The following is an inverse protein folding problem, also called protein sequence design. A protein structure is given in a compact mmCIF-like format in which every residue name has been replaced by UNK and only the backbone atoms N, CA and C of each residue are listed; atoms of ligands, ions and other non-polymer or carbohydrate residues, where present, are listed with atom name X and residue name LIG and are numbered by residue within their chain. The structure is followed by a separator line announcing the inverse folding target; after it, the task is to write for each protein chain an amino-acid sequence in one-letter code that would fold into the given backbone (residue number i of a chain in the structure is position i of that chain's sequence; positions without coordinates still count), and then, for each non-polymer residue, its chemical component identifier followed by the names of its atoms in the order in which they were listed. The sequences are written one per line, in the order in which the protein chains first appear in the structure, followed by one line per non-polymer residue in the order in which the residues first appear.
data_IF_428507592437
#
_entry.id   IF_428507592437
#
_cell.length_a   1.000
_cell.length_b   1.000
_cell.length_c   1.000
_cell.angle_alpha   90.00
_cell.angle_beta   90.00
_cell.angle_gamma   90.00
#
_symmetry.space_group_name_H-M   'P 1'
#
loop_
_entity.id
_entity.type
_entity.pdbx_description
1 polymer ?
#
# COMPACT_ATOMS: atom_id res chain seq x y z
N UNK A 1 -13.69 -38.33 1.91
CA UNK A 1 -13.29 -36.81 2.69
C UNK A 1 -13.89 -36.22 1.93
N UNK A 2 -14.90 -35.18 2.67
CA UNK A 2 -15.78 -34.58 1.63
C UNK A 2 -14.29 -33.33 1.37
N UNK A 3 -14.77 -32.64 0.25
CA UNK A 3 -14.30 -30.82 -0.16
C UNK A 3 -14.09 -30.04 1.09
N UNK A 4 -14.93 -30.09 1.10
CA UNK A 4 -15.41 -29.08 3.16
C UNK A 4 -14.38 -29.48 3.73
N UNK A 5 -14.71 -30.53 4.30
CA UNK A 5 -13.57 -31.22 5.11
C UNK A 5 -12.09 -31.12 5.15
N UNK A 6 -11.70 -31.01 3.66
CA UNK A 6 -9.93 -30.62 3.24
C UNK A 6 -10.22 -28.79 3.51
N UNK A 7 -11.19 -28.16 3.24
CA UNK A 7 -10.58 -26.52 3.57
C UNK A 7 -10.79 -26.05 4.83
N UNK A 8 -11.43 -26.96 5.43
CA UNK A 8 -11.55 -26.40 6.99
C UNK A 8 -10.39 -27.07 7.62
N UNK A 9 -10.03 -28.25 7.55
CA UNK A 9 -8.83 -28.69 7.86
C UNK A 9 -7.25 -27.77 7.40
N UNK A 10 -7.38 -27.29 6.30
CA UNK A 10 -6.28 -26.46 5.56
C UNK A 10 -6.24 -24.71 6.02
N UNK A 11 -7.21 -24.36 6.47
CA UNK A 11 -7.39 -23.33 7.18
C UNK A 11 -6.92 -23.35 8.80
N UNK A 12 -8.02 -24.30 9.55
CA UNK A 12 -6.88 -24.83 10.92
C UNK A 12 -5.78 -25.00 10.92
N UNK A 13 -4.73 -25.85 10.08
CA UNK A 13 -3.35 -25.94 9.90
C UNK A 13 -2.38 -24.35 9.74
N UNK A 14 -3.05 -23.81 8.76
CA UNK A 14 -2.41 -22.77 7.92
C UNK A 14 -2.82 -21.72 8.79
N UNK A 15 -3.65 -21.36 9.91
CA UNK A 15 -4.23 -19.91 10.55
C UNK A 15 -2.96 -18.86 10.71
N UNK A 16 -1.87 -19.53 10.84
CA UNK A 16 -0.87 -18.21 11.48
C UNK A 16 -0.74 -17.63 10.49
N UNK A 17 -0.72 -18.51 8.92
CA UNK A 17 -0.30 -17.54 7.34
C UNK A 17 -1.77 -17.07 7.00
N UNK A 18 -2.66 -17.61 7.71
CA UNK A 18 -3.99 -16.40 6.78
C UNK A 18 -4.40 -15.59 7.64
N UNK A 19 -3.90 -15.54 9.30
CA UNK A 19 -4.35 -14.56 9.78
C UNK A 19 -3.95 -13.30 9.62
N UNK A 20 -2.44 -13.03 8.81
CA UNK A 20 -2.48 -11.70 8.32
C UNK A 20 -3.28 -11.12 6.76
N UNK A 21 -3.61 -11.93 6.17
CA UNK A 21 -4.48 -11.78 4.81
C UNK A 21 -5.93 -11.57 5.73
N UNK A 22 -6.50 -12.63 6.64
CA UNK A 22 -7.69 -12.20 7.34
C UNK A 22 -8.08 -11.10 7.59
N UNK A 23 -6.96 -10.47 9.00
CA UNK A 23 -6.66 -9.32 9.45
C UNK A 23 -6.72 -8.33 8.04
N UNK A 24 -6.08 -8.20 7.11
CA UNK A 24 -6.13 -6.79 6.03
C UNK A 24 -7.46 -6.92 5.65
N UNK A 25 -8.21 -8.29 5.17
CA UNK A 25 -9.71 -8.31 5.08
C UNK A 25 -10.19 -7.53 6.13
N UNK A 26 -10.20 -7.72 6.94
CA UNK A 26 -11.37 -7.46 8.00
C UNK A 26 -11.62 -6.03 8.37
N UNK A 27 -10.11 -5.19 8.20
CA UNK A 27 -10.00 -3.74 8.38
C UNK A 27 -10.46 -3.36 7.02
N UNK A 28 -10.08 -3.57 6.04
CA UNK A 28 -10.85 -2.86 4.58
C UNK A 28 -11.97 -2.69 4.67
N UNK A 29 -12.84 -4.47 5.32
CA UNK A 29 -14.41 -4.08 5.25
C UNK A 29 -14.61 -2.91 6.36
N UNK A 30 -14.05 -2.76 7.87
CA UNK A 30 -14.11 -2.17 8.80
C UNK A 30 -14.35 -0.68 8.41
N UNK A 31 -13.00 -0.11 7.44
CA UNK A 31 -13.07 0.75 7.37
C UNK A 31 -14.15 1.30 6.48
N UNK A 32 -13.75 0.68 5.13
CA UNK A 32 -15.39 1.01 4.19
C UNK A 32 -16.99 0.64 5.51
N UNK A 33 -17.54 0.16 5.81
CA UNK A 33 -18.21 0.30 6.70
C UNK A 33 -18.58 1.73 7.50
N UNK A 34 -17.79 1.74 8.27
CA UNK A 34 -17.49 3.37 9.15
C UNK A 34 -17.88 4.58 8.05
N UNK A 35 -17.16 4.09 6.92
CA UNK A 35 -17.72 5.61 6.07
C UNK A 35 -19.09 5.10 5.23
N UNK A 36 -19.59 3.51 4.95
CA UNK A 36 -20.65 3.99 4.41
C UNK A 36 -21.65 4.19 5.64
N UNK A 37 -21.41 3.94 6.88
CA UNK A 37 -22.31 4.33 8.14
C UNK A 37 -22.92 5.92 8.27
N UNK A 38 -21.27 6.76 7.91
CA UNK A 38 -21.01 8.34 8.22
C UNK A 38 -22.00 8.65 7.29
N UNK A 39 -22.15 8.14 5.75
CA UNK A 39 -22.71 8.58 4.80
C UNK A 39 -24.46 8.94 4.54
N UNK A 40 -24.62 7.05 5.63
CA UNK A 40 -26.43 7.10 6.01
C UNK A 40 -26.88 7.84 7.53
N UNK A 41 -25.54 8.14 8.37
CA UNK A 41 -26.08 8.77 9.67
C UNK A 41 -27.08 9.84 9.59
N UNK A 42 -28.39 9.78 10.44
CA UNK A 42 -28.98 11.32 10.28
C UNK A 42 -28.48 11.77 11.03
N UNK A 43 -27.46 11.59 12.77
CA UNK A 43 -26.47 12.87 13.02
C UNK A 43 -26.11 13.81 12.08
N UNK A 44 -25.42 13.50 11.16
CA UNK A 44 -24.24 14.08 9.81
C UNK A 44 -25.48 14.62 9.40
N UNK A 45 -26.29 14.58 8.75
CA UNK A 45 -27.25 14.75 7.93
C UNK A 45 -28.04 15.86 8.89
N UNK A 46 -28.46 16.20 9.89
CA UNK A 46 -28.78 17.12 10.61
C UNK A 46 -28.41 18.49 10.66
N UNK A 47 -26.85 18.33 10.98
CA UNK A 47 -26.03 19.40 11.30
C UNK A 47 -25.26 19.67 9.48
N UNK A 48 -25.57 18.90 8.53
CA UNK A 48 -24.83 19.02 7.15
C UNK A 48 -25.59 19.38 6.26
N UNK A 49 -27.33 19.41 6.27
CA UNK A 49 -27.54 19.62 5.59
C UNK A 49 -27.83 20.64 4.04
N UNK A 50 -27.33 21.80 4.77
CA UNK A 50 -27.21 22.88 3.81
C UNK A 50 -25.88 23.03 3.19
N UNK A 51 -24.16 22.06 3.77
CA UNK A 51 -23.45 22.17 3.36
C UNK A 51 -23.52 20.88 2.08
N UNK A 52 -23.31 21.63 0.89
CA UNK A 52 -23.29 20.75 -0.54
C UNK A 52 -21.77 19.96 -0.64
N UNK A 53 -20.67 21.11 -0.44
CA UNK A 53 -19.74 20.57 -0.69
C UNK A 53 -19.07 19.32 0.39
N UNK A 54 -19.62 19.34 2.00
CA UNK A 54 -19.24 18.41 2.44
C UNK A 54 -20.08 17.18 2.20
N UNK A 55 -21.27 17.27 1.78
CA UNK A 55 -21.88 16.01 1.59
C UNK A 55 -21.41 15.37 0.02
N UNK A 56 -20.88 15.96 -0.89
CA UNK A 56 -20.06 15.52 -2.19
C UNK A 56 -18.63 15.07 -1.66
N UNK A 57 -17.78 15.75 -0.44
CA UNK A 57 -16.69 15.26 -0.28
C UNK A 57 -17.05 13.30 0.19
N UNK A 58 -17.72 13.13 1.38
CA UNK A 58 -18.44 12.02 2.11
C UNK A 58 -18.81 10.86 0.95
N UNK A 59 -19.56 11.36 0.04
CA UNK A 59 -20.10 10.55 -0.95
C UNK A 59 -18.34 10.07 -2.16
N UNK A 60 -17.76 10.86 -2.23
CA UNK A 60 -16.76 10.88 -2.69
C UNK A 60 -15.56 9.90 -2.47
N UNK A 61 -15.84 9.87 -0.79
CA UNK A 61 -14.76 9.15 -0.23
C UNK A 61 -15.01 7.74 -0.19
N UNK A 62 -16.26 7.48 -0.50
CA UNK A 62 -16.73 6.11 -0.57
C UNK A 62 -16.07 5.50 -1.72
N UNK A 63 -15.88 6.26 -2.66
CA UNK A 63 -15.42 5.87 -4.13
C UNK A 63 -13.97 5.42 -4.11
N UNK A 64 -13.39 6.14 -3.65
CA UNK A 64 -12.13 6.24 -2.95
C UNK A 64 -11.49 5.42 -2.56
N UNK A 65 -11.89 4.93 -1.67
CA UNK A 65 -11.46 3.19 -0.63
C UNK A 65 -12.08 2.35 -1.20
N UNK A 66 -13.58 2.46 -1.82
CA UNK A 66 -13.01 1.12 -3.11
C UNK A 66 -12.40 0.92 -3.61
N UNK A 67 -12.01 1.74 -4.92
CA UNK A 67 -10.76 1.60 -5.33
C UNK A 67 -9.62 1.07 -4.89
N UNK A 68 -9.38 1.46 -4.04
CA UNK A 68 -7.90 1.07 -2.69
C UNK A 68 -8.02 -0.41 -2.18
N UNK A 69 -9.74 -0.52 -1.60
CA UNK A 69 -9.64 -1.73 -0.87
C UNK A 69 -9.93 -2.84 -1.82
N UNK A 70 -10.48 -2.57 -3.15
CA UNK A 70 -10.32 -3.66 -4.27
C UNK A 70 -8.58 -3.90 -4.51
N UNK A 71 -8.17 -2.80 -5.04
CA UNK A 71 -6.51 -2.97 -5.41
C UNK A 71 -6.05 -3.63 -4.39
N UNK A 72 -6.23 -3.69 -2.96
CA UNK A 72 -5.42 -4.62 -1.89
C UNK A 72 -6.32 -5.85 -2.04
N UNK A 73 -7.38 -6.06 -1.92
CA UNK A 73 -7.70 -7.35 -2.01
C UNK A 73 -7.45 -8.18 -2.80
N UNK A 74 -7.47 -7.75 -4.16
CA UNK A 74 -6.73 -8.12 -5.08
C UNK A 74 -5.24 -8.80 -4.86
N UNK A 75 -4.62 -7.56 -4.30
CA UNK A 75 -3.18 -8.19 -4.30
C UNK A 75 -2.60 -9.28 -2.94
N UNK A 76 -3.45 -8.95 -1.57
CA UNK A 76 -3.83 -10.16 -0.53
C UNK A 76 -3.81 -11.01 -1.06
N UNK A 77 -4.56 -11.16 -2.25
CA UNK A 77 -5.24 -12.74 -2.16
C UNK A 77 -4.40 -13.59 -3.60
N UNK A 78 -3.82 -12.53 -4.28
CA UNK A 78 -2.92 -13.26 -5.49
C UNK A 78 -1.41 -13.61 -4.38
N UNK A 79 -0.94 -13.13 -3.48
CA UNK A 79 -0.35 -13.40 -2.69
C UNK A 79 -0.07 -14.61 -1.75
N UNK A 80 -1.73 -14.72 -1.34
CA UNK A 80 -1.83 -15.77 -0.65
C UNK A 80 -1.80 -17.01 -1.43
N UNK A 81 -2.32 -17.09 -2.99
CA UNK A 81 -2.04 -18.16 -3.75
C UNK A 81 -1.00 -18.71 -4.58
N UNK A 82 0.22 -17.32 -4.62
CA UNK A 82 1.57 -17.93 -5.08
C UNK A 82 2.28 -18.27 -3.30
N UNK A 83 2.09 -18.06 -2.46
CA UNK A 83 2.48 -19.05 -1.11
C UNK A 83 1.90 -20.45 -1.29
N UNK A 84 0.82 -20.68 -1.90
CA UNK A 84 0.32 -22.51 -1.45
C UNK A 84 0.76 -23.16 -3.25
N UNK A 85 1.54 -22.47 -3.72
CA UNK A 85 1.54 -23.14 -5.58
C UNK A 85 2.21 -24.45 -5.14
N UNK A 86 3.17 -25.00 -4.18
CA UNK A 86 3.56 -25.85 -4.25
C UNK A 86 3.06 -27.38 -3.41
N UNK A 87 1.64 -26.48 -2.38
CA UNK A 87 0.19 -27.70 -2.15
C UNK A 87 -0.04 -27.63 -3.09
N UNK A 88 -0.52 -26.51 -4.01
CA UNK A 88 -1.69 -26.93 -5.02
C UNK A 88 -0.98 -28.07 -6.09
N UNK A 89 0.54 -27.75 -6.47
CA UNK A 89 1.12 -28.37 -7.39
C UNK A 89 1.40 -30.18 -7.16
N UNK A 90 1.27 -30.07 -5.22
CA UNK A 90 1.22 -31.40 -5.22
C UNK A 90 0.18 -32.41 -4.81
N UNK A 91 -1.33 -31.35 -4.56
CA UNK A 91 -2.45 -31.93 -4.82
C UNK A 91 -2.66 -32.40 -5.94
N UNK A 92 -1.98 -31.59 -7.71
CA UNK A 92 -2.22 -31.84 -8.57
C UNK A 92 -1.58 -33.66 -8.76
N UNK A 93 -0.23 -33.47 -8.51
CA UNK A 93 0.57 -35.07 -8.37
C UNK A 93 -0.22 -36.44 -8.03
N UNK A 94 -0.81 -35.53 -6.52
CA UNK A 94 -1.69 -36.63 -6.04
C UNK A 94 -3.22 -37.38 -6.89
N UNK A 95 -3.11 -36.92 -8.14
CA UNK A 95 -4.55 -37.47 -9.27
C UNK A 95 -5.85 -36.00 -9.00
N UNK A 96 -5.66 -35.06 -8.09
CA UNK A 96 -6.35 -34.16 -7.80
C UNK A 96 -6.96 -33.46 -9.28
N UNK A 97 -7.73 -33.19 -9.79
CA UNK A 97 -8.30 -32.86 -10.62
C UNK A 97 -8.08 -30.88 -11.01
N UNK A 98 -7.64 -30.33 -11.84
CA UNK A 98 -7.64 -29.22 -11.51
C UNK A 98 -8.86 -28.48 -10.81
N UNK A 99 -10.41 -29.05 -11.90
CA UNK A 99 -11.59 -28.34 -11.17
C UNK A 99 -11.47 -28.58 -9.70
N UNK A 100 -11.24 -29.38 -9.21
CA UNK A 100 -11.08 -29.51 -7.85
C UNK A 100 -10.68 -28.97 -6.77
N UNK A 101 -9.40 -28.67 -7.63
CA UNK A 101 -8.71 -27.48 -6.96
C UNK A 101 -9.35 -26.38 -6.98
N UNK A 102 -9.47 -26.06 -7.93
CA UNK A 102 -10.24 -24.64 -8.73
C UNK A 102 -11.41 -24.43 -7.26
N UNK A 103 -12.16 -25.27 -7.08
CA UNK A 103 -13.06 -25.06 -6.52
C UNK A 103 -13.16 -25.19 -5.02
N UNK A 104 -11.88 -25.59 -4.52
CA UNK A 104 -11.26 -25.77 -3.05
C UNK A 104 -10.70 -24.11 -2.96
N UNK A 105 -10.14 -23.95 -3.91
CA UNK A 105 -9.46 -22.37 -3.69
C UNK A 105 -10.73 -21.23 -3.71
N UNK A 106 -11.77 -21.45 -4.23
CA UNK A 106 -12.65 -20.56 -4.43
C UNK A 106 -13.65 -20.58 -2.81
N UNK A 107 -13.80 -21.76 -2.31
CA UNK A 107 -14.45 -22.01 -1.43
C UNK A 107 -13.63 -21.74 -0.07
N UNK A 108 -12.31 -21.98 0.26
CA UNK A 108 -11.41 -21.15 0.88
C UNK A 108 -11.60 -20.04 0.94
N UNK A 109 -11.44 -18.94 -0.61
CA UNK A 109 -11.55 -17.33 -0.32
C UNK A 109 -12.39 -16.78 0.11
N UNK A 110 -14.22 -17.58 -0.09
CA UNK A 110 -15.38 -17.32 0.24
C UNK A 110 -15.74 -17.03 1.82
N UNK A 111 -14.84 -18.32 2.24
CA UNK A 111 -15.40 -19.08 4.13
C UNK A 111 -14.44 -17.79 4.65
N UNK A 112 -13.07 -17.72 4.06
CA UNK A 112 -12.19 -16.81 4.49
C UNK A 112 -12.66 -14.68 4.68
N UNK A 113 -13.35 -15.07 3.25
CA UNK A 113 -13.86 -13.31 3.39
C UNK A 113 -15.28 -13.36 3.77
N UNK A 114 -16.37 -14.42 3.97
CA UNK A 114 -17.42 -13.98 4.71
C UNK A 114 -17.18 -14.20 6.19
N UNK A 115 -16.40 -14.72 7.07
CA UNK A 115 -16.05 -14.66 8.18
C UNK A 115 -15.47 -13.16 7.91
N UNK A 116 -14.47 -13.09 7.33
CA UNK A 116 -13.95 -11.08 7.19
C UNK A 116 -14.91 -10.00 7.25
N UNK A 117 -16.06 -10.37 6.78
CA UNK A 117 -17.25 -9.18 6.34
C UNK A 117 -18.20 -9.38 7.48
N UNK A 118 -18.69 -10.47 8.34
CA UNK A 118 -19.01 -10.90 9.43
C UNK A 118 -18.34 -10.27 10.79
N UNK A 119 -16.62 -10.22 10.90
CA UNK A 119 -16.04 -9.44 11.70
C UNK A 119 -15.76 -7.83 11.20
N UNK A 120 -15.68 -7.59 9.84
CA UNK A 120 -15.21 -6.13 9.45
C UNK A 120 -16.77 -5.20 9.97
N UNK A 121 -18.06 -5.64 9.88
CA UNK A 121 -19.59 -5.13 9.85
C UNK A 121 -19.46 -5.52 11.49
N UNK A 122 -19.06 -6.05 12.45
CA UNK A 122 -19.52 -6.25 13.82
C UNK A 122 -18.17 -5.39 14.46
N UNK A 123 -17.10 -5.45 14.34
CA UNK A 123 -16.51 -4.62 14.87
C UNK A 123 -16.76 -3.24 14.57
N UNK A 124 -17.17 -2.90 13.23
CA UNK A 124 -16.92 -1.66 12.44
C UNK A 124 -18.70 -0.75 13.30
N UNK A 125 -19.40 -1.53 13.45
CA UNK A 125 -20.57 -1.65 14.38
C UNK A 125 -20.47 -1.03 15.69
N UNK A 126 -19.78 -1.74 16.06
CA UNK A 126 -19.36 -1.39 17.44
C UNK A 126 -18.58 -0.44 17.87
N UNK A 127 -17.59 0.02 16.65
CA UNK A 127 -16.47 0.90 16.83
C UNK A 127 -17.13 2.71 15.96
N UNK A 128 -18.20 2.36 15.37
CA UNK A 128 -19.12 3.46 14.73
C UNK A 128 -19.15 4.67 15.31
N UNK A 129 -20.07 4.55 17.39
CA UNK A 129 -20.09 6.03 17.95
C UNK A 129 -18.52 6.38 17.88
N UNK A 130 -17.83 5.63 18.02
CA UNK A 130 -16.17 6.26 18.74
C UNK A 130 -15.42 6.98 17.16
N UNK A 131 -15.95 6.12 16.09
CA UNK A 131 -15.39 7.64 14.87
C UNK A 131 -16.55 8.68 14.49
N UNK A 132 -17.75 8.52 14.91
CA UNK A 132 -18.45 9.67 14.63
C UNK A 132 -18.04 10.75 15.74
N UNK A 133 -17.65 10.55 16.57
CA UNK A 133 -17.48 11.16 18.11
C UNK A 133 -15.85 11.48 17.37
N UNK A 134 -14.81 10.99 16.75
CA UNK A 134 -13.88 11.56 16.55
C UNK A 134 -13.84 12.41 15.21
N UNK A 135 -14.87 12.31 14.23
CA UNK A 135 -15.31 12.90 13.58
C UNK A 135 -16.08 14.66 13.34
N UNK A 136 -17.06 14.07 14.29
CA UNK A 136 -17.73 15.38 14.66
C UNK A 136 -16.81 16.26 15.66
N UNK A 137 -15.93 16.05 16.61
CA UNK A 137 -14.81 16.56 17.41
C UNK A 137 -13.69 17.23 16.35
N UNK A 138 -12.90 16.69 15.09
CA UNK A 138 -12.41 17.32 14.11
C UNK A 138 -13.30 18.21 13.63
N UNK A 139 -14.20 18.20 13.78
CA UNK A 139 -14.99 19.23 13.02
C UNK A 139 -15.36 20.65 13.81
N UNK A 140 -15.04 20.51 15.74
CA UNK A 140 -15.24 21.42 16.45
C UNK A 140 -16.68 21.60 16.49
N UNK A 141 -17.37 20.61 16.07
CA UNK A 141 -18.95 20.64 16.46
C UNK A 141 -19.33 19.22 17.67
N UNK A 142 -19.87 19.63 18.97
CA UNK A 142 -20.32 19.25 20.11
C UNK A 142 -21.29 18.99 20.56
N UNK A 143 -21.76 17.46 19.34
CA UNK A 143 -23.22 17.13 20.07
C UNK A 143 -23.11 16.22 20.39
N UNK A 144 -24.27 16.16 21.04
CA UNK A 144 -24.37 14.43 22.13
C UNK A 144 -24.41 13.36 21.04
N UNK A 145 -24.21 12.47 21.19
CA UNK A 145 -23.75 11.53 19.89
C UNK A 145 -24.60 10.24 20.06
N UNK A 146 -25.21 9.73 19.89
CA UNK A 146 -26.25 8.49 20.18
C UNK A 146 -25.71 7.57 19.08
N UNK A 147 -25.44 5.85 19.49
CA UNK A 147 -25.15 4.84 18.74
C UNK A 147 -26.38 5.04 17.63
N UNK A 148 -26.17 5.03 16.43
CA UNK A 148 -26.98 4.70 15.39
C UNK A 148 -26.34 3.98 14.26
N UNK A 149 -27.21 2.42 14.40
CA UNK A 149 -26.49 1.23 13.01
C UNK A 149 -27.62 1.39 12.05
N UNK A 150 -27.27 1.95 10.83
CA UNK A 150 -27.67 2.32 9.52
C UNK A 150 -27.55 0.51 8.66
N UNK A 151 -28.77 0.31 8.55
CA UNK A 151 -29.06 -0.78 7.91
C UNK A 151 -28.59 -0.95 6.08
N UNK A 152 -28.95 0.44 5.94
CA UNK A 152 -28.28 0.63 4.38
C UNK A 152 -26.97 0.58 4.46
N UNK A 153 -26.11 1.15 5.42
CA UNK A 153 -25.16 0.68 5.34
C UNK A 153 -24.15 -0.64 5.56
N UNK A 154 -24.97 -1.37 5.92
CA UNK A 154 -24.80 -3.27 6.23
C UNK A 154 -24.99 -3.50 4.83
N UNK A 155 -26.23 -2.94 3.81
CA UNK A 155 -26.24 -3.85 2.65
C UNK A 155 -25.70 -3.10 1.99
N UNK A 156 -24.97 -2.02 1.90
CA UNK A 156 -23.91 -1.29 0.74
C UNK A 156 -22.64 -2.24 1.07
N UNK A 157 -22.29 -2.34 2.13
CA UNK A 157 -21.33 -2.96 2.57
C UNK A 157 -21.18 -4.57 2.14
N UNK A 158 -22.57 -4.95 2.51
CA UNK A 158 -22.35 -6.82 1.77
C UNK A 158 -22.36 -6.41 0.46
N UNK A 159 -23.10 -5.86 -0.23
CA UNK A 159 -22.94 -5.82 -2.03
C UNK A 159 -21.57 -5.54 -2.49
N UNK A 160 -21.16 -4.68 -2.04
CA UNK A 160 -19.36 -4.54 -2.22
C UNK A 160 -18.57 -5.53 -1.84
N UNK A 161 -18.89 -5.44 -0.88
CA UNK A 161 -17.38 -7.09 -0.86
C UNK A 161 -18.25 -7.89 -1.33
N UNK A 162 -19.34 -8.75 -1.45
CA UNK A 162 -19.73 -9.48 -2.02
C UNK A 162 -19.11 -10.05 -3.12
N UNK A 163 -19.17 -8.29 -4.06
CA UNK A 163 -18.65 -8.41 -5.78
C UNK A 163 -16.96 -8.88 -5.59
N UNK A 164 -16.80 -8.05 -5.03
CA UNK A 164 -15.00 -8.46 -4.71
C UNK A 164 -14.49 -9.48 -4.50
N UNK A 165 -15.40 -10.22 -3.34
CA UNK A 165 -14.80 -11.49 -2.93
C UNK A 165 -15.05 -12.27 -4.20
N UNK A 166 -16.36 -12.64 -4.71
CA UNK A 166 -16.77 -13.23 -5.49
C UNK A 166 -15.79 -12.79 -6.91
N UNK A 167 -15.24 -11.80 -7.62
CA UNK A 167 -14.33 -11.66 -8.55
C UNK A 167 -13.00 -11.95 -8.09
N UNK A 168 -12.59 -11.86 -6.44
CA UNK A 168 -11.33 -12.91 -6.15
C UNK A 168 -11.42 -14.23 -6.07
N UNK A 169 -12.18 -14.90 -5.67
CA UNK A 169 -12.58 -16.38 -5.77
C UNK A 169 -12.58 -17.11 -7.13
N UNK A 170 -13.13 -16.26 -7.73
CA UNK A 170 -13.51 -16.97 -9.64
C UNK A 170 -11.93 -16.62 -10.07
N UNK A 171 -11.54 -15.48 -9.94
CA UNK A 171 -9.72 -15.27 -10.40
C UNK A 171 -9.13 -16.64 -9.87
N UNK A 172 -8.97 -16.81 -8.57
CA UNK A 172 -8.48 -17.79 -8.06
C UNK A 172 -8.55 -18.56 -8.41
N UNK A 173 -9.63 -19.33 -8.69
CA UNK A 173 -10.15 -20.32 -9.12
C UNK A 173 -9.30 -20.62 -10.43
N UNK A 174 -9.29 -19.79 -11.47
CA UNK A 174 -8.69 -19.51 -13.01
C UNK A 174 -7.14 -20.00 -12.64
N UNK A 175 -6.56 -19.26 -11.69
CA UNK A 175 -5.23 -19.26 -11.92
C UNK A 175 -4.26 -20.80 -12.02
N UNK A 176 -5.24 -21.48 -11.55
CA UNK A 176 -4.51 -23.14 -11.25
C UNK A 176 -4.21 -23.39 -12.78
N UNK A 177 -5.20 -23.45 -14.11
CA UNK A 177 -5.56 -23.41 -15.16
C UNK A 177 -4.04 -22.80 -16.51
N UNK A 178 -3.93 -22.00 -15.54
CA UNK A 178 -2.28 -21.41 -16.12
C UNK A 178 -1.36 -21.65 -16.27
N UNK A 179 -1.02 -22.90 -15.16
CA UNK A 179 0.19 -23.26 -14.67
C UNK A 179 0.70 -24.72 -14.82
N UNK A 180 1.44 -25.15 -15.86
CA UNK A 180 1.39 -26.65 -15.96
C UNK A 180 2.36 -26.88 -15.07
N UNK A 181 2.40 -28.20 -14.31
CA UNK A 181 2.58 -28.58 -13.33
C UNK A 181 4.04 -28.50 -13.61
N UNK A 182 4.78 -28.63 -13.94
CA UNK A 182 6.11 -28.52 -14.29
C UNK A 182 6.93 -27.51 -13.58
N UNK A 183 6.10 -26.11 -13.76
CA UNK A 183 6.25 -24.85 -13.34
C UNK A 183 6.12 -24.83 -11.85
N UNK A 184 5.26 -25.64 -11.69
CA UNK A 184 5.07 -25.19 -9.85
C UNK A 184 6.15 -25.97 -8.92
N UNK A 185 7.06 -26.75 -9.66
CA UNK A 185 8.04 -27.16 -8.83
C UNK A 185 9.18 -26.78 -9.49
N UNK A 186 9.48 -26.14 -10.66
CA UNK A 186 11.32 -26.23 -11.52
C UNK A 186 10.99 -24.81 -11.35
N UNK A 187 9.99 -24.04 -10.86
CA UNK A 187 10.03 -22.25 -10.57
C UNK A 187 11.59 -21.91 -9.78
N UNK A 188 12.42 -22.86 -9.18
CA UNK A 188 13.04 -22.27 -8.27
C UNK A 188 14.74 -22.20 -9.56
N UNK A 189 14.98 -22.37 -10.60
CA UNK A 189 16.01 -22.07 -11.55
C UNK A 189 16.20 -21.40 -12.79
N UNK A 190 14.85 -20.51 -12.68
CA UNK A 190 15.42 -19.59 -13.23
C UNK A 190 16.92 -18.35 -12.33
N UNK A 191 17.44 -18.46 -12.29
CA UNK A 191 18.58 -17.63 -11.88
C UNK A 191 18.59 -16.06 -13.10
N UNK A 192 17.90 -15.14 -11.84
CA UNK A 192 17.23 -13.76 -12.58
C UNK A 192 18.82 -13.39 -12.83
N UNK A 193 18.96 -13.61 -14.53
CA UNK A 193 19.80 -12.69 -14.83
C UNK A 193 20.58 -11.51 -14.47
N UNK A 194 21.65 -10.82 -13.86
CA UNK A 194 22.09 -9.53 -13.59
C UNK A 194 21.06 -8.37 -14.28
N UNK A 195 20.85 -7.61 -14.08
CA UNK A 195 20.07 -6.12 -14.22
C UNK A 195 21.05 -5.60 -14.91
N UNK A 196 20.27 -5.36 -16.72
CA UNK A 196 21.03 -4.43 -17.46
C UNK A 196 20.49 -3.20 -17.06
N UNK A 197 21.03 -2.21 -16.13
CA UNK A 197 20.33 -0.73 -15.99
C UNK A 197 20.94 0.07 -17.53
N UNK A 198 19.71 0.56 -17.57
CA UNK A 198 20.61 1.39 -18.84
C UNK A 198 20.61 2.90 -18.05
N UNK A 199 21.74 3.29 -18.90
CA UNK A 199 22.68 4.97 -18.25
C UNK A 199 21.59 5.93 -18.99
N UNK A 200 21.45 6.09 -19.94
CA UNK A 200 20.04 6.52 -20.38
C UNK A 200 19.03 7.05 -19.57
N UNK A 201 18.02 5.73 -19.07
CA UNK A 201 17.03 5.84 -18.42
C UNK A 201 17.36 6.08 -17.02
N UNK A 202 18.55 6.09 -16.74
CA UNK A 202 18.72 6.94 -15.05
C UNK A 202 18.90 8.26 -15.27
N UNK A 203 19.35 8.65 -16.36
CA UNK A 203 19.31 10.30 -16.21
C UNK A 203 18.04 10.45 -16.80
N UNK A 204 17.51 10.32 -17.77
CA UNK A 204 16.18 10.38 -17.97
C UNK A 204 15.53 10.59 -16.57
N UNK A 205 15.70 9.77 -16.05
CA UNK A 205 14.80 9.89 -14.66
C UNK A 205 14.97 10.51 -13.62
N UNK A 206 16.12 10.85 -13.52
CA UNK A 206 16.89 12.14 -12.32
C UNK A 206 16.02 13.27 -13.09
N UNK A 207 16.02 13.61 -14.78
CA UNK A 207 16.08 14.78 -15.12
C UNK A 207 14.65 15.09 -14.44
N UNK A 208 13.50 13.68 -15.22
CA UNK A 208 12.20 14.00 -14.88
C UNK A 208 11.59 14.25 -13.00
N UNK A 209 12.29 13.72 -12.38
CA UNK A 209 12.24 14.03 -11.40
C UNK A 209 12.31 15.63 -11.09
N UNK A 210 13.34 15.74 -11.09
CA UNK A 210 14.08 17.07 -10.69
C UNK A 210 13.33 18.53 -11.40
N UNK A 211 12.75 18.08 -12.77
CA UNK A 211 12.14 18.82 -13.46
C UNK A 211 10.86 19.06 -12.74
N UNK A 212 10.10 18.21 -12.73
CA UNK A 212 8.70 18.00 -11.74
C UNK A 212 8.86 18.33 -10.55
N UNK A 213 9.88 18.57 -9.47
CA UNK A 213 10.26 19.32 -8.19
C UNK A 213 10.56 20.97 -8.21
N UNK A 214 11.19 20.64 -9.56
CA UNK A 214 11.02 22.50 -10.03
C UNK A 214 9.99 22.94 -10.37
N UNK A 215 9.19 22.63 -10.95
CA UNK A 215 8.13 23.08 -11.52
C UNK A 215 6.91 22.94 -10.09
N UNK A 216 6.55 22.18 -9.60
CA UNK A 216 6.10 22.19 -8.10
C UNK A 216 5.93 23.48 -7.24
N UNK A 217 8.07 23.86 -7.04
CA UNK A 217 8.22 24.53 -6.37
C UNK A 217 8.37 26.07 -6.32
N UNK A 218 8.08 26.38 -7.80
CA UNK A 218 7.59 27.26 -8.55
C UNK A 218 6.03 27.40 -8.97
N UNK A 219 5.12 26.48 -8.60
CA UNK A 219 3.60 26.57 -8.90
C UNK A 219 3.33 27.55 -9.62
N UNK A 220 2.70 28.25 -8.44
CA UNK A 220 2.30 29.55 -8.71
C UNK A 220 3.17 30.44 -9.69
N UNK A 221 4.01 30.63 -10.29
CA UNK A 221 5.00 31.67 -10.99
C UNK A 221 4.37 30.35 -12.40
N UNK A 222 4.60 29.12 -12.27
CA UNK A 222 4.41 28.25 -13.41
C UNK A 222 3.06 28.66 -14.25
N UNK A 223 2.15 28.87 -13.00
CA UNK A 223 0.11 28.45 -13.34
C UNK A 223 0.23 30.18 -13.85
N UNK A 224 1.11 31.29 -13.35
CA UNK A 224 0.50 32.50 -13.43
C UNK A 224 1.28 33.00 -15.41
N UNK A 225 2.32 31.65 -15.63
CA UNK A 225 2.79 32.14 -16.52
C UNK A 225 2.10 31.72 -17.99
N UNK A 226 1.27 30.08 -17.26
CA UNK A 226 0.97 29.61 -17.94
C UNK A 226 -0.33 29.89 -18.57
N UNK A 227 -1.21 30.62 -17.75
CA UNK A 227 -2.38 31.08 -17.58
C UNK A 227 -2.78 32.68 -17.67
N UNK A 228 -2.87 32.69 -19.17
CA UNK A 228 -3.36 34.15 -19.26
C UNK A 228 -4.85 34.33 -19.29
N UNK A 229 -5.14 35.30 -18.15
CA UNK A 229 -6.76 35.32 -17.99
C UNK A 229 -8.26 36.10 -19.37
N UNK A 230 -6.91 36.29 -20.50
CA UNK A 230 -7.87 36.66 -21.79
C UNK A 230 -8.02 35.04 -22.48
N UNK A 231 -8.35 34.00 -21.96
CA UNK A 231 -8.55 33.63 -22.73
C UNK A 231 -9.04 31.91 -22.39
N UNK A 232 -9.73 31.48 -21.11
CA UNK A 232 -10.27 30.79 -20.02
C UNK A 232 -10.65 29.73 -20.30
N UNK A 233 -10.89 29.37 -21.83
CA UNK A 233 -12.13 28.30 -22.71
C UNK A 233 -11.11 27.06 -23.38
N UNK A 234 -9.38 27.61 -23.36
CA UNK A 234 -8.12 26.28 -23.88
C UNK A 234 -8.00 25.27 -22.92
N UNK A 235 -8.91 23.76 -22.81
CA UNK A 235 -8.55 23.08 -22.21
C UNK A 235 -7.41 22.30 -22.12
N UNK A 236 -6.81 22.74 -23.20
CA UNK A 236 -4.63 23.00 -22.53
C UNK A 236 -4.49 23.78 -21.70
N UNK A 237 -4.66 24.45 -21.22
CA UNK A 237 -3.96 25.61 -19.99
C UNK A 237 -4.79 25.60 -19.21
N UNK A 238 -5.71 24.80 -18.69
CA UNK A 238 -6.59 24.89 -17.43
C UNK A 238 -5.38 24.53 -16.17
N UNK A 239 -5.33 25.26 -15.39
CA UNK A 239 -4.72 25.29 -13.73
C UNK A 239 -5.01 24.06 -13.26
N UNK A 240 -5.71 23.32 -13.52
CA UNK A 240 -5.41 21.58 -13.11
C UNK A 240 -4.74 20.63 -13.87
N UNK A 241 -4.20 20.96 -15.42
CA UNK A 241 -3.79 20.32 -15.94
C UNK A 241 -1.87 20.46 -14.86
N UNK A 242 -1.63 21.69 -14.28
CA UNK A 242 0.24 22.10 -14.43
C UNK A 242 0.01 20.11 -12.67
N UNK A 243 -0.64 20.53 -11.78
CA UNK A 243 -0.27 19.33 -11.20
C UNK A 243 -0.25 18.36 -11.68
N UNK A 244 -1.26 17.60 -12.98
CA UNK A 244 -1.71 16.39 -13.01
C UNK A 244 -0.04 16.50 -13.98
N UNK A 245 0.58 17.24 -14.76
CA UNK A 245 1.68 17.13 -15.48
C UNK A 245 2.90 17.15 -14.29
N UNK A 246 2.92 17.65 -13.24
CA UNK A 246 4.49 16.83 -12.44
C UNK A 246 3.91 15.75 -11.74
N UNK A 247 2.36 15.39 -11.71
CA UNK A 247 2.41 14.08 -10.61
C UNK A 247 2.81 12.81 -12.05
N UNK A 248 2.56 13.05 -13.49
CA UNK A 248 3.47 12.11 -14.50
C UNK A 248 4.62 12.61 -14.38
N UNK A 249 5.25 13.42 -14.30
CA UNK A 249 6.49 13.95 -14.59
C UNK A 249 7.77 12.80 -13.41
N UNK A 250 6.59 13.29 -11.94
CA UNK A 250 7.16 12.52 -11.04
C UNK A 250 7.21 11.16 -10.84
N UNK A 251 5.97 10.52 -11.13
CA UNK A 251 5.75 9.09 -11.40
C UNK A 251 6.38 7.94 -12.11
N UNK A 252 6.80 9.07 -13.67
CA UNK A 252 7.80 8.31 -14.45
C UNK A 252 9.23 8.43 -14.22
N UNK A 253 9.90 9.61 -13.62
CA UNK A 253 11.24 9.98 -12.95
C UNK A 253 11.05 8.57 -11.75
N UNK A 254 10.22 8.30 -10.87
CA UNK A 254 10.35 6.94 -10.10
C UNK A 254 10.99 5.73 -10.48
N UNK A 255 9.62 5.69 -11.62
CA UNK A 255 9.90 4.25 -12.36
C UNK A 255 11.26 3.95 -12.66
N UNK A 256 11.98 5.12 -12.80
CA UNK A 256 13.45 5.26 -13.63
C UNK A 256 14.32 4.84 -12.96
N UNK A 257 14.06 6.02 -11.65
CA UNK A 257 14.97 5.98 -10.50
C UNK A 257 15.04 3.92 -9.85
N UNK A 258 14.03 3.59 -9.74
CA UNK A 258 14.48 1.95 -9.73
C UNK A 258 14.53 1.15 -10.17
N UNK A 259 14.38 1.31 -11.70
CA UNK A 259 14.56 -0.10 -12.48
C UNK A 259 16.05 0.73 -13.06
N UNK A 260 16.66 1.76 -13.39
CA UNK A 260 17.65 1.77 -13.82
C UNK A 260 18.74 2.76 -12.67
N UNK A 261 18.31 3.60 -12.03
CA UNK A 261 19.30 4.39 -11.22
C UNK A 261 20.00 3.82 -10.04
N UNK A 262 19.09 2.89 -9.17
CA UNK A 262 19.33 2.25 -8.59
C UNK A 262 20.32 1.21 -9.04
N UNK A 263 20.21 0.57 -9.48
CA UNK A 263 20.75 -0.90 -10.52
C UNK A 263 22.49 -0.20 -10.84
N UNK A 264 22.49 1.12 -11.42
CA UNK A 264 23.69 1.35 -11.77
C UNK A 264 24.62 2.17 -10.18
N UNK A 265 23.84 2.59 -9.55
CA UNK A 265 24.29 2.58 -7.64
C UNK A 265 24.76 1.68 -6.91
N UNK A 266 24.27 0.27 -7.14
CA UNK A 266 24.36 -0.70 -7.00
C UNK A 266 25.63 -1.44 -7.62
N UNK A 267 25.85 -1.44 -8.87
CA UNK A 267 26.81 -1.85 -9.60
C UNK A 267 28.17 -0.82 -8.98
N UNK A 268 28.05 0.53 -9.18
CA UNK A 268 29.18 1.25 -8.73
C UNK A 268 29.71 0.88 -7.02
N UNK A 269 29.03 0.54 -6.33
CA UNK A 269 29.07 -0.15 -4.96
C UNK A 269 29.77 -1.28 -4.67
N UNK A 270 29.70 -2.01 -5.84
CA UNK A 270 29.88 -3.84 -6.01
C UNK A 270 31.44 -3.30 -7.01
N UNK A 271 31.43 -2.36 -7.47
CA UNK A 271 32.70 -2.27 -8.35
C UNK A 271 34.38 -1.53 -7.37
N UNK A 272 33.82 -1.16 -5.91
CA UNK A 272 34.41 -0.76 -5.36
C UNK A 272 35.47 -2.03 -4.24
N UNK A 273 36.36 -2.34 -4.76
CA UNK A 273 36.98 -3.26 -3.74
C UNK A 273 37.20 -3.28 -2.22
N UNK A 274 37.45 -2.42 -2.07
CA UNK A 274 37.65 -1.94 -0.43
C UNK A 274 36.13 -2.37 0.34
N UNK A 275 34.85 -1.92 -0.19
CA UNK A 275 33.55 -2.06 -0.06
C UNK A 275 33.18 -3.60 -0.25
N UNK A 276 33.26 -4.26 -1.36
CA UNK A 276 32.22 -5.23 -2.00
C UNK A 276 33.15 -6.56 -0.99
N UNK A 277 34.33 -6.48 -0.58
CA UNK A 277 35.13 -7.31 0.04
C UNK A 277 35.10 -7.35 1.46
N UNK A 278 34.31 -6.43 1.98
CA UNK A 278 34.58 -6.64 3.58
C UNK A 278 33.69 -6.82 4.27
N UNK A 279 34.04 -8.74 4.78
CA UNK A 279 33.26 -9.30 5.52
C UNK A 279 31.93 -9.55 4.78
N UNK A 280 30.56 -9.97 5.29
CA UNK A 280 29.57 -10.63 4.30
C UNK A 280 28.97 -9.69 3.21
N UNK A 281 29.53 -8.54 2.66
CA UNK A 281 29.54 -7.27 1.20
C UNK A 281 29.18 -8.44 0.13
N UNK A 282 29.87 -9.09 -0.14
CA UNK A 282 30.06 -9.20 -1.01
C UNK A 282 28.61 -10.59 -0.84
N UNK A 283 28.07 -10.95 -0.15
CA UNK A 283 26.76 -12.11 0.17
C UNK A 283 26.11 -10.63 -0.47
N UNK A 284 25.56 -9.71 0.84
CA UNK A 284 24.63 -8.39 0.58
C UNK A 284 24.56 -8.24 -0.72
N UNK A 285 25.40 -7.35 -1.23
CA UNK A 285 25.49 -6.55 -2.25
C UNK A 285 25.14 -7.57 -3.40
N UNK A 286 25.47 -8.80 -3.77
CA UNK A 286 25.54 -9.33 -4.42
C UNK A 286 24.15 -9.68 -4.93
N UNK A 287 23.14 -10.30 -3.54
CA UNK A 287 21.88 -10.29 -3.43
C UNK A 287 21.24 -9.19 -3.73
N UNK A 288 21.33 -8.47 -3.05
CA UNK A 288 20.70 -6.58 -3.33
C UNK A 288 19.85 -6.63 -5.13
N UNK A 289 21.69 -7.08 -5.60
CA UNK A 289 21.99 -6.39 -7.43
C UNK A 289 20.92 -7.30 -7.94
N UNK A 290 20.70 -8.39 -7.53
CA UNK A 290 19.62 -9.45 -8.27
C UNK A 290 18.49 -9.34 -7.86
N UNK A 291 18.23 -8.81 -6.37
CA UNK A 291 16.73 -8.18 -5.81
C UNK A 291 15.86 -7.32 -6.93
N UNK A 292 17.12 -6.46 -6.81
CA UNK A 292 16.54 -5.06 -7.57
C UNK A 292 15.84 -5.34 -8.94
N UNK A 293 16.42 -6.02 -9.51
CA UNK A 293 15.86 -6.69 -11.23
C UNK A 293 14.60 -7.02 -11.17
N UNK A 294 14.42 -7.92 -10.13
CA UNK A 294 12.73 -8.66 -10.01
C UNK A 294 11.57 -7.22 -9.40
N UNK A 295 12.67 -6.73 -8.70
CA UNK A 295 11.67 -6.09 -7.65
C UNK A 295 11.49 -3.89 -7.70
N UNK A 296 11.97 -3.68 -9.20
CA UNK A 296 11.93 -2.04 -9.28
C UNK A 296 11.26 -1.76 -9.52
N UNK A 297 9.79 -2.30 -9.70
CA UNK A 297 8.64 -1.84 -10.63
C UNK A 297 8.01 -1.90 -9.12
N UNK A 298 8.03 -2.62 -8.35
CA UNK A 298 7.62 -3.12 -7.29
C UNK A 298 7.78 -1.66 -6.20
N UNK A 299 9.46 -1.90 -5.96
CA UNK A 299 9.49 -0.52 -5.21
C UNK A 299 9.38 1.13 -5.72
N UNK A 300 9.50 0.89 -7.12
CA UNK A 300 8.49 2.63 -7.19
C UNK A 300 7.10 2.87 -7.32
N UNK A 301 6.24 1.85 -7.26
CA UNK A 301 4.69 1.28 -7.10
C UNK A 301 4.65 1.72 -5.37
N UNK A 302 5.69 0.91 -4.64
CA UNK A 302 5.92 1.55 -3.19
C UNK A 302 5.86 2.82 -2.72
N UNK A 303 6.52 3.63 -3.50
CA UNK A 303 7.26 4.98 -3.26
C UNK A 303 6.39 5.73 -3.57
N UNK A 304 5.51 6.01 -4.99
CA UNK A 304 4.17 6.31 -5.53
C UNK A 304 3.24 6.32 -4.54
N UNK A 305 3.02 5.13 -4.03
CA UNK A 305 1.84 5.01 -2.89
C UNK A 305 2.11 5.40 -1.80
N UNK A 306 3.47 5.61 -1.27
CA UNK A 306 3.52 6.42 -0.04
C UNK A 306 3.55 7.98 -0.25
N UNK A 307 4.07 8.01 -1.19
CA UNK A 307 4.18 9.60 -1.64
C UNK A 307 2.63 10.34 -1.83
N UNK A 308 2.05 9.41 -2.41
CA UNK A 308 0.05 9.87 -2.51
C UNK A 308 -0.21 9.83 -1.30
N UNK A 309 -0.47 9.05 -0.38
CA UNK A 309 -0.31 8.87 1.06
C UNK A 309 -0.19 10.07 2.09
N UNK A 310 1.24 10.03 2.09
CA UNK A 310 1.81 11.54 2.91
C UNK A 310 1.45 12.27 2.13
N UNK A 311 1.56 12.98 1.22
CA UNK A 311 1.04 14.19 0.37
C UNK A 311 -0.41 14.36 0.76
N UNK A 312 -1.46 13.24 0.38
CA UNK A 312 -2.97 13.83 1.07
C UNK A 312 -2.72 14.12 2.73
N UNK A 313 -2.44 13.37 3.31
CA UNK A 313 -2.72 13.77 4.66
C UNK A 313 -2.19 14.31 5.43
N UNK A 314 -0.87 15.05 4.92
CA UNK A 314 -0.10 16.12 4.70
C UNK A 314 -1.09 17.29 4.69
N UNK A 315 -1.49 17.39 3.45
CA UNK A 315 -1.98 18.62 2.55
C UNK A 315 -3.30 19.25 3.37
N UNK A 316 -4.27 17.74 3.60
CA UNK A 316 -5.56 17.82 4.22
C UNK A 316 -4.98 18.20 5.83
N UNK A 317 -4.14 17.73 6.72
CA UNK A 317 -3.91 18.26 7.99
C UNK A 317 -3.20 19.82 8.30
N UNK A 318 -2.17 20.22 6.85
CA UNK A 318 -2.17 21.42 7.32
C UNK A 318 -3.32 22.56 7.13
N UNK A 319 -4.27 22.10 6.04
CA UNK A 319 -5.43 23.01 5.87
C UNK A 319 -6.08 23.17 7.14
N UNK A 320 -6.26 21.92 7.80
CA UNK A 320 -6.67 21.58 9.24
C UNK A 320 -6.36 22.62 9.69
N UNK A 321 -5.04 22.83 10.66
CA UNK A 321 -4.48 24.04 10.93
C UNK A 321 -4.41 25.07 10.93
N UNK A 322 -4.77 25.96 9.63
CA UNK A 322 -5.12 26.73 9.06
C UNK A 322 -6.93 26.79 9.27
N UNK A 323 -7.12 26.12 9.22
CA UNK A 323 -8.97 26.13 9.70
C UNK A 323 -9.14 26.01 11.08
N UNK A 324 -8.31 25.55 12.07
CA UNK A 324 -8.28 26.21 13.45
C UNK A 324 -7.91 27.50 13.20
N UNK A 325 -7.20 28.49 12.76
CA UNK A 325 -6.96 29.64 12.99
C UNK A 325 -7.58 30.76 12.58
N UNK A 326 -8.38 30.48 11.01
CA UNK A 326 -9.29 30.87 10.66
C UNK A 326 -10.61 31.17 11.05
N UNK A 327 -11.36 32.34 11.32
CA UNK A 327 -13.24 32.20 11.89
C UNK A 327 -14.07 31.56 10.93
N UNK A 328 -13.49 30.80 9.68
CA UNK A 328 -14.82 30.75 8.39
C UNK A 328 -14.94 29.03 9.57
N UNK A 329 -16.15 28.72 10.14
CA UNK A 329 -16.88 27.82 10.29
C UNK A 329 -16.81 26.66 9.45
N UNK A 330 -16.96 26.88 8.16
CA UNK A 330 -17.50 25.61 7.02
C UNK A 330 -16.12 25.55 6.73
N UNK A 331 -15.04 26.01 6.73
CA UNK A 331 -13.35 25.69 6.10
C UNK A 331 -13.42 24.83 7.21
N UNK A 332 -13.58 24.90 8.56
CA UNK A 332 -13.15 24.16 9.78
C UNK A 332 -13.68 22.82 9.15
N UNK A 333 -14.98 23.04 9.18
CA UNK A 333 -15.48 21.56 8.87
C UNK A 333 -15.42 20.23 7.86
N UNK A 334 -15.03 21.06 6.86
CA UNK A 334 -14.47 21.32 5.37
C UNK A 334 -13.15 20.10 5.45
N UNK A 335 -12.05 20.80 6.09
CA UNK A 335 -10.50 20.11 6.36
C UNK A 335 -11.14 19.20 7.64
N UNK A 336 -11.66 19.11 8.21
CA UNK A 336 -12.46 18.38 9.14
C UNK A 336 -12.42 17.01 9.05
N UNK A 337 -13.52 17.09 8.17
CA UNK A 337 -14.02 15.96 7.48
C UNK A 337 -12.76 15.43 6.37
N UNK A 338 -12.36 16.29 5.81
CA UNK A 338 -11.11 15.52 4.93
C UNK A 338 -9.80 14.86 5.64
N UNK A 339 -9.91 15.59 6.96
CA UNK A 339 -8.81 15.17 7.98
C UNK A 339 -8.77 13.52 8.27
N UNK A 340 -10.02 13.44 8.81
CA UNK A 340 -11.07 12.42 8.93
C UNK A 340 -10.60 11.57 8.27
N UNK A 341 -11.33 11.84 6.58
CA UNK A 341 -11.16 10.90 5.56
C UNK A 341 -9.53 10.88 5.07
N UNK A 342 -8.65 11.32 5.16
CA UNK A 342 -7.07 11.22 4.88
C UNK A 342 -6.43 10.51 5.74
N UNK A 343 -6.33 10.39 6.73
CA UNK A 343 -6.07 10.17 8.04
C UNK A 343 -6.37 7.64 7.65
N UNK A 344 -7.90 7.81 7.67
CA UNK A 344 -8.05 6.72 7.58
C UNK A 344 -7.60 5.96 5.98
N UNK A 345 -7.40 7.11 4.80
CA UNK A 345 -6.65 6.57 3.36
C UNK A 345 -5.13 6.41 3.60
N UNK A 346 -4.47 6.82 4.39
CA UNK A 346 -2.88 6.94 4.95
C UNK A 346 -2.56 5.74 5.85
N UNK A 347 -3.72 5.05 6.61
CA UNK A 347 -3.93 4.17 7.15
C UNK A 347 -3.80 2.84 6.82
N UNK A 348 -4.85 2.66 5.58
CA UNK A 348 -4.92 1.72 4.19
C UNK A 348 -3.48 1.85 3.76
N UNK A 349 -3.14 2.78 3.42
CA UNK A 349 -1.47 2.90 2.04
C UNK A 349 -1.14 2.40 2.92
N UNK A 350 -0.44 2.65 4.43
CA UNK A 350 0.55 1.98 5.21
C UNK A 350 0.25 0.48 5.24
N UNK A 351 -0.86 0.19 5.73
CA UNK A 351 -1.22 -1.63 6.04
C UNK A 351 -0.68 -1.71 4.39
N UNK A 352 -1.43 -1.52 2.85
CA UNK A 352 -0.96 -1.99 2.15
C UNK A 352 0.11 -2.04 1.20
N UNK A 353 0.92 -0.87 1.72
CA UNK A 353 2.09 -0.91 1.30
C UNK A 353 3.00 -1.98 1.92
N UNK A 354 2.84 -2.24 3.31
CA UNK A 354 3.94 -2.83 4.14
C UNK A 354 3.40 -3.98 4.03
N UNK A 355 1.82 -4.43 3.84
CA UNK A 355 1.57 -5.75 3.32
C UNK A 355 2.20 -6.24 2.03
N UNK A 356 1.77 -5.63 0.94
CA UNK A 356 2.51 -5.85 -0.26
C UNK A 356 3.96 -6.50 -0.04
N UNK A 357 5.34 -5.72 1.04
CA UNK A 357 6.12 -5.90 0.82
C UNK A 357 6.69 -6.71 1.45
N UNK A 358 6.16 -7.14 2.79
CA UNK A 358 6.08 -8.18 3.69
C UNK A 358 6.08 -9.46 2.90
N UNK A 359 5.29 -9.70 2.00
CA UNK A 359 4.58 -10.73 1.64
C UNK A 359 5.35 -10.88 0.10
N UNK A 360 6.04 -9.90 -0.27
CA UNK A 360 6.87 -10.32 -1.31
C UNK A 360 8.27 -10.36 -0.92
N UNK A 361 9.01 -10.01 0.54
CA UNK A 361 9.89 -10.56 0.97
C UNK A 361 9.70 -12.03 1.55
N UNK A 362 8.91 -12.31 2.26
CA UNK A 362 8.21 -14.40 2.81
C UNK A 362 8.61 -14.79 1.43
N UNK A 363 8.05 -14.50 0.45
CA UNK A 363 7.82 -15.17 -0.74
C UNK A 363 9.88 -15.37 -1.50
N UNK A 364 10.32 -13.96 -1.29
CA UNK A 364 11.83 -14.90 -1.41
C UNK A 364 12.41 -15.58 -0.31
N UNK A 365 11.61 -15.44 0.55
CA UNK A 365 12.82 -16.09 2.01
C UNK A 365 12.61 -17.30 1.58
N UNK A 366 10.93 -18.12 1.18
CA UNK A 366 10.94 -18.94 0.93
C UNK A 366 11.77 -19.73 -0.53
N UNK A 367 11.92 -19.09 -1.15
CA UNK A 367 13.12 -19.12 -2.74
C UNK A 367 14.04 -19.47 -2.11
N UNK A 368 14.40 -18.45 -1.09
CA UNK A 368 16.25 -18.43 -0.99
C UNK A 368 16.72 -19.48 0.03
N UNK A 369 15.62 -20.57 0.48
CA UNK A 369 15.88 -21.49 1.91
C UNK A 369 17.39 -21.92 1.63
N UNK A 370 17.14 -22.74 0.47
CA UNK A 370 18.42 -23.74 0.28
C UNK A 370 19.63 -22.87 0.00
N UNK A 371 19.79 -21.48 -0.29
CA UNK A 371 20.76 -20.44 -0.50
C UNK A 371 21.65 -20.32 1.13
N UNK A 372 20.69 -20.32 2.16
CA UNK A 372 20.77 -19.28 3.15
C UNK A 372 21.56 -20.91 3.95
N UNK A 373 21.01 -21.94 3.82
CA UNK A 373 21.37 -23.27 4.36
C UNK A 373 23.20 -23.51 3.34
N UNK A 374 23.22 -23.40 2.45
CA UNK A 374 24.79 -23.24 1.85
C UNK A 374 25.71 -22.70 2.51
N UNK A 375 25.49 -21.39 2.70
CA UNK A 375 26.00 -20.21 3.45
C UNK A 375 26.27 -20.72 4.32
N UNK A 376 25.44 -21.60 5.78
CA UNK A 376 25.53 -21.79 6.93
C UNK A 376 26.92 -22.99 6.43
N UNK A 377 26.57 -24.34 5.54
CA UNK A 377 27.85 -24.97 5.23
C UNK A 377 28.62 -24.84 4.99
N UNK A 378 29.50 -23.74 4.57
CA UNK A 378 30.57 -22.62 4.65
C UNK A 378 30.77 -22.13 5.81
N UNK A 379 30.01 -21.85 6.81
CA UNK A 379 30.54 -21.23 7.82
C UNK A 379 29.94 -19.69 8.46
N UNK A 380 28.96 -19.22 7.08
CA UNK A 380 28.41 -17.81 7.54
C UNK A 380 27.45 -18.19 8.85
N UNK A 381 28.11 -17.46 10.08
CA UNK A 381 26.98 -17.39 11.69
C UNK A 381 25.57 -17.16 11.49
N UNK A 382 25.05 -17.11 12.10
CA UNK A 382 23.39 -17.09 12.59
C UNK A 382 23.73 -15.36 12.91
N UNK A 383 24.47 -14.88 13.35
CA UNK A 383 24.64 -13.49 13.38
C UNK A 383 24.47 -12.63 12.06
N UNK A 384 25.61 -13.28 11.43
CA UNK A 384 25.59 -12.54 10.26
C UNK A 384 24.56 -12.92 8.91
N UNK A 385 23.82 -14.25 9.21
CA UNK A 385 22.85 -14.57 8.29
C UNK A 385 21.82 -13.05 8.30
N UNK A 386 21.21 -13.19 9.80
CA UNK A 386 20.79 -12.28 10.44
C UNK A 386 21.00 -10.96 9.75
N UNK A 387 22.01 -10.47 9.95
CA UNK A 387 22.37 -9.08 10.30
C UNK A 387 22.19 -9.11 8.08
N UNK A 388 22.25 -10.05 7.05
CA UNK A 388 22.16 -10.35 6.01
C UNK A 388 21.04 -10.15 5.37
N UNK A 389 20.07 -10.68 6.11
CA UNK A 389 18.63 -10.30 5.66
C UNK A 389 17.85 -9.12 6.31
N UNK A 390 18.93 -8.55 7.77
CA UNK A 390 18.05 -7.43 7.82
C UNK A 390 18.72 -6.11 6.58
N UNK A 391 19.97 -6.36 6.52
CA UNK A 391 20.12 -4.93 4.83
C UNK A 391 19.61 -5.28 3.97
N UNK A 392 18.85 -6.50 3.30
CA UNK A 392 18.55 -7.11 1.90
C UNK A 392 16.78 -6.13 2.74
N UNK A 393 16.24 -6.79 3.30
CA UNK A 393 14.62 -6.44 4.16
C UNK A 393 14.78 -4.93 3.86
N UNK A 394 15.83 -3.92 4.91
CA UNK A 394 16.34 -2.69 4.99
C UNK A 394 15.70 -2.25 3.34
N UNK A 395 16.77 -2.17 2.38
CA UNK A 395 16.78 -1.91 1.35
C UNK A 395 15.96 -1.60 0.93
N UNK A 396 14.23 -2.62 0.67
CA UNK A 396 13.38 -2.82 0.34
C UNK A 396 12.08 -2.65 1.12
N UNK A 397 12.27 -1.60 2.20
CA UNK A 397 11.68 -0.81 2.76
C UNK A 397 11.70 0.68 2.97
N UNK A 398 13.08 0.78 3.21
CA UNK A 398 13.43 2.30 3.62
C UNK A 398 13.65 2.69 1.95
N UNK A 399 14.48 2.37 0.89
CA UNK A 399 14.57 3.09 -0.11
C UNK A 399 13.02 3.43 -1.06
N UNK A 400 12.45 2.72 -0.67
CA UNK A 400 10.65 3.73 -1.29
C UNK A 400 10.06 4.53 -0.11
N UNK A 401 10.55 4.04 0.66
CA UNK A 401 9.77 5.30 1.89
C UNK A 401 11.11 6.78 2.08
N UNK A 402 11.80 6.16 1.98
CA UNK A 402 12.85 7.77 1.43
C UNK A 402 12.13 8.47 0.23
N UNK A 403 12.18 8.01 -0.62
CA UNK A 403 11.79 8.74 -2.08
C UNK A 403 10.04 9.19 -1.90
N UNK A 404 9.34 8.28 -1.05
CA UNK A 404 8.23 8.68 -1.16
C UNK A 404 8.22 10.30 0.08
N UNK A 405 8.81 10.14 1.16
CA UNK A 405 9.03 11.16 2.06
C UNK A 405 9.34 12.44 1.46
N UNK A 406 10.49 12.03 0.59
CA UNK A 406 11.04 13.45 -0.70
C UNK A 406 9.88 14.19 -1.52
N UNK A 407 9.14 13.31 -2.07
CA UNK A 407 8.18 13.35 -2.79
C UNK A 407 7.03 14.22 -2.28
N UNK A 408 6.23 13.54 -1.18
CA UNK A 408 5.44 14.26 -0.42
C UNK A 408 6.01 15.99 0.50
N UNK A 409 7.30 15.97 0.24
CA UNK A 409 7.84 17.56 0.87
C UNK A 409 7.45 18.78 -0.23
N UNK A 410 7.93 18.13 -1.99
CA UNK A 410 7.39 18.80 -2.89
C UNK A 410 6.21 19.47 -3.38
N UNK A 411 5.06 18.68 -2.24
CA UNK A 411 3.77 18.82 -2.56
C UNK A 411 3.43 19.99 -1.61
N UNK A 412 4.29 20.52 -0.78
CA UNK A 412 4.43 21.82 0.09
C UNK A 412 3.56 23.12 -1.03
N UNK A 413 4.86 23.75 -1.97
CA UNK A 413 4.58 24.65 -2.58
C UNK A 413 3.38 24.60 -3.60
N UNK A 414 2.72 24.16 -3.73
CA UNK A 414 1.96 23.61 -4.52
C UNK A 414 0.41 24.08 -3.66
N UNK A 415 0.39 24.22 -2.78
CA UNK A 415 -0.57 24.90 -1.62
C UNK A 415 -0.48 25.94 -0.69
N UNK A 416 0.01 26.81 -1.70
CA UNK A 416 0.42 28.02 -1.43
C UNK A 416 0.05 29.52 -0.58
N UNK A 417 -1.66 28.81 -0.51
CA UNK A 417 -2.28 29.90 0.68
C UNK A 417 -1.81 29.48 2.10
N UNK A 418 -1.07 28.80 2.35
CA UNK A 418 -0.67 28.64 3.96
C UNK A 418 0.06 28.71 4.32
N UNK A 419 0.89 29.30 5.30
CA UNK A 419 1.75 30.09 5.69
C UNK A 419 2.85 28.65 6.21
N UNK A 420 4.14 28.95 5.66
CA UNK A 420 4.94 27.64 6.19
C UNK A 420 4.94 26.70 7.18
N UNK A 421 5.33 28.14 8.33
CA UNK A 421 4.97 27.79 9.62
C UNK A 421 4.30 26.96 10.26
N UNK A 422 2.94 27.04 9.39
CA UNK A 422 1.88 25.90 9.55
C UNK A 422 1.62 24.40 9.42
N UNK A 423 2.39 24.14 8.10
CA UNK A 423 2.46 23.18 7.37
C UNK A 423 3.77 22.29 7.94
N UNK A 424 4.53 22.56 8.22
CA UNK A 424 5.93 22.00 8.85
C UNK A 424 5.07 20.83 10.07
N UNK A 425 5.25 21.31 10.85
CA UNK A 425 4.21 20.69 11.60
C UNK A 425 3.25 19.45 11.42
N UNK A 426 2.54 19.72 11.02
CA UNK A 426 1.59 18.35 10.69
C UNK A 426 2.19 17.68 9.50
N UNK A 427 2.80 17.56 8.79
CA UNK A 427 3.72 17.09 8.05
C UNK A 427 4.68 16.09 8.82
N UNK A 428 5.07 16.56 9.73
CA UNK A 428 6.31 15.67 10.42
C UNK A 428 5.54 14.79 11.57
N UNK A 429 3.93 14.91 11.93
CA UNK A 429 3.44 14.29 13.01
C UNK A 429 3.30 13.17 11.73
N UNK A 430 2.25 13.41 10.66
CA UNK A 430 1.89 12.37 9.70
C UNK A 430 2.85 12.00 9.30
N UNK A 431 3.93 11.74 8.75
CA UNK A 431 5.11 11.30 8.27
C UNK A 431 6.06 10.68 9.62
N UNK A 432 6.10 10.90 10.48
CA UNK A 432 6.40 9.75 11.48
C UNK A 432 5.36 8.66 12.32
N UNK A 433 3.98 9.36 11.69
CA UNK A 433 3.12 8.61 12.35
C UNK A 433 3.45 7.31 10.91
N UNK A 434 3.76 7.77 9.91
CA UNK A 434 3.93 6.34 8.61
C UNK A 434 5.13 6.03 8.86
N UNK A 435 5.99 6.43 9.24
CA UNK A 435 7.06 6.11 9.30
C UNK A 435 7.03 5.07 10.43
N UNK A 436 6.21 4.99 11.66
CA UNK A 436 6.02 4.09 13.09
C UNK A 436 5.79 2.79 12.49
N UNK A 437 4.53 3.41 11.92
CA UNK A 437 3.92 2.00 11.24
C UNK A 437 4.90 1.05 10.72
N UNK A 438 5.42 1.40 8.99
CA UNK A 438 5.89 1.04 8.52
C UNK A 438 6.92 0.24 8.97
N UNK A 439 7.87 0.87 9.76
CA UNK A 439 8.67 0.20 10.95
C UNK A 439 8.31 -1.17 11.20
N UNK A 440 7.13 -0.97 12.30
CA UNK A 440 6.85 -2.36 12.94
C UNK A 440 6.49 -3.38 11.84
N UNK A 441 5.95 -3.14 9.91
CA UNK A 441 6.16 -4.08 9.48
C UNK A 441 7.67 -4.25 8.80
N UNK A 442 8.39 -3.35 8.92
CA UNK A 442 9.93 -3.75 8.76
C UNK A 442 10.71 -5.12 9.46
N UNK A 443 10.11 -4.42 10.82
CA UNK A 443 11.01 -5.84 12.68
C UNK A 443 9.69 -7.03 11.84
N UNK A 444 8.76 -6.72 11.55
CA UNK A 444 7.60 -8.12 11.72
C UNK A 444 8.74 -9.07 10.33
N UNK A 445 8.83 -8.54 9.12
CA UNK A 445 9.38 -9.10 8.11
C UNK A 445 10.56 -9.27 8.58
N UNK A 446 11.81 -9.03 9.22
CA UNK A 446 12.86 -9.55 9.33
C UNK A 446 12.72 -10.65 10.32
N UNK A 447 11.79 -10.22 11.08
CA UNK A 447 11.74 -11.49 12.05
C UNK A 447 11.51 -12.94 11.44
N UNK A 448 9.89 -12.75 10.69
CA UNK A 448 9.32 -13.49 9.51
C UNK A 448 10.29 -14.39 8.38
N UNK A 449 11.24 -13.72 8.27
CA UNK A 449 12.20 -14.15 6.74
C UNK A 449 13.16 -15.11 7.45
N UNK A 450 13.33 -13.86 8.48
CA UNK A 450 14.92 -15.12 9.72
C UNK A 450 14.56 -16.48 9.72
N UNK A 451 12.87 -16.52 10.52
CA UNK A 451 12.41 -17.69 10.34
C UNK A 451 12.02 -18.56 9.88
N UNK A 452 11.95 -18.49 8.56
CA UNK A 452 11.68 -19.41 7.26
C UNK A 452 13.15 -20.01 6.94
N UNK A 453 14.30 -18.86 6.65
CA UNK A 453 15.48 -18.96 6.48
C UNK A 453 15.92 -20.31 7.91
N UNK A 454 15.82 -20.09 8.73
CA UNK A 454 16.32 -20.49 9.73
C UNK A 454 15.69 -22.12 10.61
N UNK A 455 14.59 -22.17 9.76
CA UNK A 455 14.12 -23.75 10.53
C UNK A 455 14.45 -24.79 9.24
#
# INVERSE_FOLDING_TARGET
MNLFDIVQRNIRRNFKEYILYFVSLASSMLIYFIFASLRYSTQIKKEMVNNVMINSVLQSSKVILIIFIAIFIIYSTNFFIRKRKKEVGLYSLLGITKKQIGTMLFCETMIMGGVALVVGILIGSMSFKLFLELLMSLMKLHVPIHFELSIKAIIDTFIVFLSILLYTAWKNSRIIYKFPLIEMFQANHQGERMPKGSVLRAYIGLILMGLGYILAGFFREVVNIVWNPIDPMNPLINPIMIPVFILFLVVFGTYFLFTSYTVIVLKKIRSKREIFYSGINIINISQLLYRVKGNAKLLATIAILSATALTAISTVAAGYYVGQSETNGDFMQLYGVALFIGSFLGVIFVLTTGSIIYYKQLSEAYANQRYYETLRKIGVTKKEVRKSISKQVSFSFISPLIVGLVHSLFAIPIINNIPINNIIIPILISSGAYCIIYFGYYVLTVYSYFKVVYK
#
